data_IF_051330056421
#
_entry.id   IF_051330056421
#
_cell.length_a   1.000
_cell.length_b   1.000
_cell.length_c   1.000
_cell.angle_alpha   90.00
_cell.angle_beta   90.00
_cell.angle_gamma   90.00
#
_symmetry.space_group_name_H-M   'P 1'
#
loop_
_entity.id
_entity.type
_entity.pdbx_description
1 polymer ?
#
# COMPACT_ATOMS: atom_id res chain seq x y z
N UNK A 1 -27.83 -20.09 -57.50
CA UNK A 1 -27.91 -20.00 -56.18
C UNK A 1 -26.55 -20.60 -55.78
N UNK A 2 -24.96 -19.90 -55.23
CA UNK A 2 -23.82 -20.71 -54.62
C UNK A 2 -23.90 -20.32 -53.13
N UNK A 3 -23.75 -21.11 -52.73
CA UNK A 3 -23.50 -22.05 -51.51
C UNK A 3 -22.15 -21.26 -50.91
N UNK A 4 -22.18 -20.13 -50.15
CA UNK A 4 -21.08 -19.44 -49.45
C UNK A 4 -21.47 -20.73 -47.71
N UNK A 5 -20.72 -21.53 -47.90
CA UNK A 5 -19.90 -22.36 -46.65
C UNK A 5 -19.01 -21.86 -46.24
N UNK A 6 -18.93 -20.60 -45.13
CA UNK A 6 -18.41 -19.98 -44.69
C UNK A 6 -18.04 -21.06 -42.88
N UNK A 7 -16.77 -21.41 -43.60
CA UNK A 7 -16.20 -22.54 -42.44
C UNK A 7 -15.41 -21.72 -41.07
N UNK A 8 -16.58 -21.05 -40.51
CA UNK A 8 -16.11 -20.83 -39.32
C UNK A 8 -15.06 -21.40 -38.59
N UNK A 9 -13.98 -21.74 -38.53
CA UNK A 9 -13.13 -21.89 -37.87
C UNK A 9 -13.27 -21.38 -36.31
N UNK A 10 -13.88 -21.82 -35.60
CA UNK A 10 -14.31 -21.16 -34.42
C UNK A 10 -13.02 -22.21 -33.52
N UNK A 11 -11.85 -21.86 -33.50
CA UNK A 11 -10.78 -22.26 -32.38
C UNK A 11 -11.50 -21.81 -31.15
N UNK A 12 -12.38 -22.52 -30.56
CA UNK A 12 -12.80 -22.79 -28.85
C UNK A 12 -11.10 -22.79 -28.94
N UNK A 13 -10.69 -22.31 -28.02
CA UNK A 13 -9.26 -22.08 -27.42
C UNK A 13 -9.69 -23.22 -26.41
N UNK A 14 -9.57 -23.92 -26.18
CA UNK A 14 -9.52 -24.68 -25.50
C UNK A 14 -8.22 -25.07 -24.99
N UNK A 15 -7.83 -23.89 -23.85
CA UNK A 15 -6.62 -24.30 -23.13
C UNK A 15 -7.09 -24.90 -22.02
N UNK A 16 -6.27 -26.15 -22.32
CA UNK A 16 -6.24 -26.90 -21.59
C UNK A 16 -6.29 -26.92 -19.96
N UNK A 17 -7.30 -27.69 -19.64
CA UNK A 17 -7.45 -27.20 -18.15
C UNK A 17 -6.22 -27.42 -17.37
N UNK A 18 -5.40 -28.01 -17.90
CA UNK A 18 -4.01 -28.43 -17.51
C UNK A 18 -2.90 -27.36 -17.43
N UNK A 19 -3.13 -26.73 -18.44
CA UNK A 19 -2.52 -25.82 -18.87
C UNK A 19 -2.43 -24.15 -17.74
N UNK A 20 -4.31 -24.11 -17.75
CA UNK A 20 -4.48 -22.99 -17.34
C UNK A 20 -4.46 -23.14 -15.77
N UNK A 21 -4.50 -24.50 -15.19
CA UNK A 21 -3.99 -24.81 -13.90
C UNK A 21 -2.75 -24.44 -13.57
N UNK A 22 -1.75 -24.63 -14.32
CA UNK A 22 -0.01 -24.87 -14.19
C UNK A 22 0.34 -22.87 -14.36
N UNK A 23 -0.50 -22.59 -15.32
CA UNK A 23 -0.33 -20.59 -15.30
C UNK A 23 -0.92 -19.95 -14.13
N UNK A 24 -2.26 -20.74 -13.27
CA UNK A 24 -2.67 -20.17 -12.25
C UNK A 24 -1.59 -20.07 -11.02
N UNK A 25 -1.08 -21.81 -10.70
CA UNK A 25 -0.37 -21.76 -10.08
C UNK A 25 1.19 -21.16 -9.96
N UNK A 26 1.46 -21.27 -11.21
CA UNK A 26 2.67 -20.30 -11.14
C UNK A 26 3.21 -18.91 -11.28
N UNK A 27 1.18 -18.51 -11.54
CA UNK A 27 1.32 -17.09 -11.56
C UNK A 27 0.96 -16.44 -9.86
N UNK A 28 0.53 -17.24 -9.19
CA UNK A 28 0.22 -17.50 -7.53
C UNK A 28 1.38 -17.36 -7.02
N UNK A 29 2.02 -18.39 -6.99
CA UNK A 29 3.06 -18.47 -6.47
C UNK A 29 4.32 -17.31 -6.85
N UNK A 30 4.23 -16.33 -7.89
CA UNK A 30 4.98 -15.67 -8.16
C UNK A 30 4.54 -14.34 -7.56
N UNK A 31 3.44 -13.87 -7.52
CA UNK A 31 2.91 -13.28 -6.84
C UNK A 31 2.95 -13.69 -5.49
N UNK A 32 3.29 -14.24 -4.51
CA UNK A 32 3.59 -14.67 -3.62
C UNK A 32 4.72 -14.41 -3.18
N UNK A 33 5.52 -14.42 -3.72
CA UNK A 33 7.12 -14.37 -3.82
C UNK A 33 7.64 -12.56 -4.12
N UNK A 34 6.60 -12.54 -5.12
CA UNK A 34 6.57 -10.70 -5.47
C UNK A 34 6.56 -9.88 -3.76
N UNK A 35 5.75 -10.89 -3.35
CA UNK A 35 5.35 -10.16 -1.88
C UNK A 35 6.16 -10.12 -0.77
N UNK A 36 6.55 -10.94 -0.86
CA UNK A 36 8.05 -10.98 -0.01
C UNK A 36 9.14 -10.39 -0.23
N UNK A 37 9.68 -9.96 -1.62
CA UNK A 37 10.65 -9.35 -2.29
C UNK A 37 10.48 -7.61 -1.65
N UNK A 38 11.15 -7.01 -0.93
CA UNK A 38 11.24 -5.66 -0.72
C UNK A 38 11.18 -4.60 -1.76
N UNK A 39 9.84 -4.55 -2.43
CA UNK A 39 9.34 -3.83 -3.92
C UNK A 39 10.13 -2.35 -3.88
N UNK A 40 11.12 -2.50 -4.36
CA UNK A 40 11.89 -1.26 -4.43
C UNK A 40 10.96 -0.20 -5.24
N UNK A 41 10.31 0.30 -4.77
CA UNK A 41 9.82 1.33 -5.60
C UNK A 41 9.46 2.76 -4.29
N UNK A 42 10.50 4.03 -4.54
CA UNK A 42 10.79 4.56 -3.21
C UNK A 42 9.99 6.02 -3.52
N UNK A 43 9.41 6.29 -4.31
CA UNK A 43 8.75 7.77 -5.03
C UNK A 43 7.37 7.79 -4.62
N UNK A 44 6.20 6.71 -3.49
CA UNK A 44 5.39 7.36 -2.93
C UNK A 44 4.73 6.87 -1.44
N UNK A 45 5.90 6.30 -1.22
CA UNK A 45 5.52 6.08 0.45
C UNK A 45 6.08 6.84 1.48
N UNK A 46 4.73 7.63 2.06
CA UNK A 46 5.37 8.64 3.05
C UNK A 46 5.66 8.10 4.10
N UNK A 47 7.43 7.94 3.41
CA UNK A 47 8.08 7.49 4.62
C UNK A 47 8.44 8.36 5.95
N UNK A 48 8.77 8.26 7.12
CA UNK A 48 8.83 8.74 8.27
C UNK A 48 10.02 8.26 8.33
N UNK A 49 10.66 9.40 8.13
CA UNK A 49 12.18 9.57 8.15
C UNK A 49 12.77 9.90 9.74
N UNK A 50 13.83 9.69 10.14
CA UNK A 50 14.72 10.18 11.56
C UNK A 50 14.66 11.87 11.32
N UNK A 51 14.95 12.42 10.50
CA UNK A 51 14.77 13.85 10.29
C UNK A 51 13.32 14.33 10.78
N UNK A 52 12.04 13.61 10.36
CA UNK A 52 10.95 13.86 10.79
C UNK A 52 10.67 13.20 11.68
N UNK A 53 11.10 12.43 12.51
CA UNK A 53 11.15 12.20 14.28
C UNK A 53 11.89 13.32 14.92
N UNK A 54 12.82 13.93 14.40
CA UNK A 54 13.55 14.81 15.36
C UNK A 54 12.56 16.38 15.45
N UNK A 55 12.38 16.71 13.92
CA UNK A 55 11.25 17.59 13.43
C UNK A 55 10.32 17.50 14.28
N UNK A 56 9.57 16.56 14.60
CA UNK A 56 8.18 16.41 15.43
C UNK A 56 8.50 16.51 16.83
N UNK A 57 9.73 15.50 16.98
CA UNK A 57 10.03 16.14 18.85
C UNK A 57 10.27 17.54 19.09
N UNK A 58 11.34 18.60 18.44
CA UNK A 58 11.34 19.56 18.28
C UNK A 58 9.60 20.51 18.55
N UNK A 59 9.28 20.34 17.42
CA UNK A 59 7.77 21.38 17.21
C UNK A 59 6.96 20.71 18.09
N UNK A 60 6.99 19.26 19.00
CA UNK A 60 5.80 19.25 20.33
C UNK A 60 5.86 19.82 21.24
N UNK A 61 7.61 19.78 21.12
CA UNK A 61 7.98 21.12 22.65
C UNK A 61 8.22 21.87 22.53
N UNK A 62 8.12 22.51 21.32
CA UNK A 62 7.93 23.88 21.06
C UNK A 62 6.15 24.86 21.37
N UNK A 63 5.92 23.79 20.78
CA UNK A 63 4.20 23.79 20.89
C UNK A 63 3.48 23.83 21.99
N UNK A 64 4.31 23.10 23.04
CA UNK A 64 3.81 22.44 24.44
C UNK A 64 4.01 23.86 25.34
N UNK A 65 5.49 24.38 24.97
CA UNK A 65 6.26 25.63 26.06
C UNK A 65 5.46 26.74 25.61
N UNK A 66 5.13 26.77 24.36
CA UNK A 66 4.40 28.02 23.63
C UNK A 66 2.56 27.95 24.47
N UNK A 67 2.53 27.15 24.05
CA UNK A 67 0.49 26.41 24.83
C UNK A 67 0.72 26.95 26.72
N UNK A 68 1.61 26.75 27.50
CA UNK A 68 1.81 26.83 28.61
C UNK A 68 2.50 28.22 28.89
N UNK A 69 2.81 28.98 27.92
CA UNK A 69 3.52 30.46 28.49
C UNK A 69 2.58 31.23 28.73
N UNK A 70 3.24 32.33 29.39
CA UNK A 70 2.41 33.29 29.54
C UNK A 70 2.64 34.62 28.64
N UNK A 71 1.94 35.71 28.29
CA UNK A 71 2.71 36.91 27.91
C UNK A 71 3.90 37.32 28.57
N UNK A 72 3.82 37.41 30.24
CA UNK A 72 4.58 37.97 31.20
C UNK A 72 5.75 36.93 31.00
N UNK A 73 6.05 35.93 30.39
CA UNK A 73 7.39 34.96 30.42
C UNK A 73 8.16 35.20 29.30
N UNK A 74 6.77 35.61 28.66
CA UNK A 74 7.47 35.49 26.96
C UNK A 74 8.50 36.73 26.38
N UNK A 75 7.81 37.77 27.07
CA UNK A 75 8.22 39.28 27.02
C UNK A 75 7.52 39.63 25.92
N UNK A 76 6.43 39.02 25.64
CA UNK A 76 5.88 38.69 24.20
C UNK A 76 4.41 39.55 24.30
N UNK A 77 3.79 40.27 23.33
CA UNK A 77 2.66 40.77 23.29
C UNK A 77 1.69 39.48 23.53
N UNK A 78 0.70 39.55 24.26
CA UNK A 78 -0.55 38.38 23.74
C UNK A 78 -0.74 38.10 22.27
N UNK A 79 -1.16 38.99 21.42
CA UNK A 79 -1.21 38.70 20.03
C UNK A 79 -0.39 37.72 19.29
N UNK A 80 1.14 38.79 19.35
CA UNK A 80 2.21 38.03 19.01
C UNK A 80 2.48 36.61 19.70
N UNK A 81 1.94 36.11 20.96
CA UNK A 81 1.93 34.76 21.55
C UNK A 81 0.98 34.10 20.90
N UNK A 82 -0.34 33.98 20.93
CA UNK A 82 -1.18 33.69 19.96
C UNK A 82 -0.94 33.40 18.41
N UNK A 83 -0.37 34.09 17.43
CA UNK A 83 0.00 34.03 16.59
C UNK A 83 1.02 32.98 15.93
N UNK A 84 2.07 32.72 17.05
CA UNK A 84 3.34 32.11 17.54
C UNK A 84 2.65 30.11 17.81
N UNK A 85 1.67 30.67 18.69
CA UNK A 85 1.12 29.08 19.04
C UNK A 85 0.44 28.71 17.67
N UNK A 86 -0.43 29.53 16.90
CA UNK A 86 -1.10 29.30 15.87
C UNK A 86 0.07 28.73 14.67
N UNK A 87 1.21 29.21 14.69
CA UNK A 87 2.06 28.75 13.61
C UNK A 87 2.94 27.44 13.73
N UNK A 88 2.85 27.49 15.49
CA UNK A 88 3.61 25.74 15.73
C UNK A 88 2.62 24.95 15.79
N UNK A 89 1.57 25.15 16.16
CA UNK A 89 0.19 24.39 15.90
C UNK A 89 0.07 24.04 14.46
N UNK A 90 0.02 24.89 13.41
CA UNK A 90 -0.20 24.23 12.23
C UNK A 90 1.16 23.61 11.60
N UNK A 91 2.42 23.56 12.04
CA UNK A 91 3.86 23.13 12.03
C UNK A 91 3.62 20.96 12.44
N UNK A 92 3.16 21.46 13.81
CA UNK A 92 2.11 20.28 14.34
C UNK A 92 1.58 19.28 13.73
N UNK A 93 0.33 19.95 13.38
CA UNK A 93 -0.72 19.52 12.83
C UNK A 93 -0.52 18.80 11.45
N UNK A 94 0.42 19.66 10.51
CA UNK A 94 1.31 18.81 9.22
C UNK A 94 1.60 17.71 9.71
N UNK A 95 2.70 17.63 10.62
CA UNK A 95 3.68 16.50 10.98
C UNK A 95 2.71 15.31 11.38
N UNK A 96 2.32 15.50 12.33
CA UNK A 96 1.38 14.76 12.32
C UNK A 96 0.12 13.92 11.80
N UNK A 97 -0.14 14.55 10.50
CA UNK A 97 -1.15 14.13 9.80
C UNK A 97 0.30 12.80 8.76
N UNK A 98 1.07 13.63 8.20
CA UNK A 98 2.53 12.64 7.75
C UNK A 98 2.61 11.54 8.23
N UNK A 99 2.86 11.76 9.86
CA UNK A 99 3.00 10.21 10.57
C UNK A 99 1.96 9.61 10.87
N UNK A 100 0.28 10.08 10.97
CA UNK A 100 -0.86 9.04 10.41
C UNK A 100 -0.44 8.67 9.25
N UNK A 101 -0.71 8.97 7.74
CA UNK A 101 -0.43 8.97 6.59
C UNK A 101 0.49 8.12 6.62
N UNK A 102 2.13 7.96 7.25
CA UNK A 102 2.95 6.84 7.34
C UNK A 102 2.26 5.71 7.98
N UNK A 103 1.73 5.73 9.22
CA UNK A 103 1.50 4.85 9.58
C UNK A 103 0.17 4.08 9.35
N UNK A 104 -0.67 4.68 8.08
CA UNK A 104 -1.80 4.50 7.86
C UNK A 104 -1.50 3.86 6.10
N UNK A 105 -0.27 3.85 5.98
CA UNK A 105 0.33 3.18 4.46
C UNK A 105 -0.26 1.26 4.51
N UNK A 106 -0.73 1.66 3.43
CA UNK A 106 -1.44 -0.37 3.48
C UNK A 106 -0.62 -1.04 3.65
N UNK A 107 -0.30 -1.63 4.69
CA UNK A 107 -0.04 -3.33 4.96
C UNK A 107 -0.96 -4.00 4.14
N UNK A 108 -2.12 -3.37 3.49
CA UNK A 108 -3.51 -3.66 2.58
C UNK A 108 -3.16 -4.25 1.19
N UNK A 109 -1.47 -3.53 0.35
CA UNK A 109 -1.08 -3.72 -0.91
C UNK A 109 -0.14 -5.07 -1.02
N UNK A 110 0.88 -5.65 0.21
CA UNK A 110 1.26 -7.03 0.22
C UNK A 110 0.74 -7.91 0.45
N UNK A 111 -0.10 -7.46 1.62
CA UNK A 111 -1.36 -8.03 2.14
C UNK A 111 -2.45 -8.75 1.28
N UNK A 112 -2.72 -8.04 0.02
CA UNK A 112 -4.08 -8.23 -0.55
C UNK A 112 -3.20 -9.10 -2.05
N UNK A 113 -1.83 -8.40 -2.48
CA UNK A 113 -0.92 -9.68 -3.04
C UNK A 113 -0.94 -11.11 -2.40
N UNK A 114 -0.68 -11.05 -1.48
CA UNK A 114 0.10 -12.22 -0.79
C UNK A 114 -1.14 -13.16 -0.45
N UNK A 115 -2.62 -12.91 -0.11
CA UNK A 115 -3.73 -13.43 -0.23
C UNK A 115 -4.63 -13.87 -1.39
N UNK A 116 -4.31 -12.74 -2.64
CA UNK A 116 -4.55 -12.83 -3.80
C UNK A 116 -4.03 -14.60 -4.44
N UNK A 117 -2.31 -13.85 -4.53
CA UNK A 117 -1.06 -15.06 -5.01
C UNK A 117 -1.68 -16.15 -4.07
N UNK A 118 -1.68 -16.47 -2.89
CA UNK A 118 -2.43 -17.57 -2.12
C UNK A 118 -3.31 -18.48 -2.47
N UNK A 119 -4.44 -17.27 -2.86
CA UNK A 119 -5.79 -18.19 -3.40
C UNK A 119 -5.48 -18.72 -4.82
N UNK A 120 -4.79 -18.45 -5.68
CA UNK A 120 -4.61 -18.74 -6.97
C UNK A 120 -3.37 -19.60 -7.11
N UNK A 121 -2.53 -20.04 -6.26
CA UNK A 121 -1.51 -21.16 -6.16
C UNK A 121 -2.61 -22.06 -5.45
N UNK A 122 -3.44 -21.93 -4.54
CA UNK A 122 -4.50 -22.78 -4.26
C UNK A 122 -4.80 -23.42 -5.21
N UNK A 123 -5.90 -22.68 -5.75
CA UNK A 123 -7.14 -22.78 -7.37
C UNK A 123 -6.22 -24.05 -8.14
N UNK A 124 -5.20 -23.30 -8.31
CA UNK A 124 -4.20 -23.96 -9.46
C UNK A 124 -3.50 -25.29 -9.14
N UNK A 125 -3.16 -25.34 -7.73
CA UNK A 125 -2.84 -26.33 -7.40
C UNK A 125 -4.10 -27.80 -7.23
N UNK A 126 -4.95 -27.47 -6.87
CA UNK A 126 -6.15 -28.52 -6.75
C UNK A 126 -6.73 -29.20 -7.87
N UNK A 127 -6.86 -27.56 -8.90
CA UNK A 127 -6.96 -27.83 -10.10
C UNK A 127 -6.26 -28.76 -11.23
N UNK A 128 -4.80 -28.53 -10.98
CA UNK A 128 -3.65 -29.59 -11.32
C UNK A 128 -3.65 -30.82 -10.56
N UNK A 129 -3.78 -31.37 -9.27
CA UNK A 129 -4.31 -33.01 -9.07
C UNK A 129 -5.35 -33.70 -8.88
N UNK A 130 -6.48 -32.25 -9.27
CA UNK A 130 -7.92 -33.09 -9.76
C UNK A 130 -7.88 -33.81 -11.22
N UNK A 131 -7.30 -32.94 -12.51
CA UNK A 131 -7.34 -33.28 -13.72
C UNK A 131 -6.03 -34.59 -13.61
N UNK A 132 -4.97 -34.57 -12.92
CA UNK A 132 -3.62 -35.45 -12.69
C UNK A 132 -4.99 -37.19 -12.15
N UNK A 133 -5.65 -37.08 -11.45
CA UNK A 133 -6.47 -38.26 -10.97
C UNK A 133 -7.55 -38.82 -11.83
N UNK A 134 -8.28 -38.02 -13.22
CA UNK A 134 -8.72 -38.60 -14.00
C UNK A 134 -8.16 -39.47 -15.36
N UNK A 135 -6.88 -39.48 -15.37
CA UNK A 135 -6.29 -40.02 -16.56
C UNK A 135 -5.49 -41.13 -16.05
#
# INVERSE_FOLDING_TARGET
MNEAHADSTGRKLSLDSNVFSLLAATAGALLILGSLLPAGNPSDVSSWTNDDSAAYERISQEYHRLSYESPDRSGLTEKQLATQRDAARRQFDALRAKLRDAQSEPLTWKRQMFWSGGLLAVLGGLGHFAGSRRR
#
